data_IF_950687525194
#
_entry.id   IF_950687525194
#
_cell.length_a   1.000
_cell.length_b   1.000
_cell.length_c   1.000
_cell.angle_alpha   90.00
_cell.angle_beta   90.00
_cell.angle_gamma   90.00
#
_symmetry.space_group_name_H-M   'P 1'
#
loop_
_entity.id
_entity.type
_entity.pdbx_description
1 polymer ?
#
# COMPACT_ATOMS: atom_id res chain seq x y z
N UNK A 1 -16.53 -0.47 32.86
CA UNK A 1 -15.26 -0.47 32.47
C UNK A 1 -14.86 1.12 31.37
N UNK A 2 -14.12 1.68 31.68
CA UNK A 2 -13.55 2.91 31.31
C UNK A 2 -13.49 2.94 30.03
N UNK A 3 -14.22 3.76 28.99
CA UNK A 3 -14.31 3.57 27.43
C UNK A 3 -13.75 4.37 27.03
N UNK A 4 -13.09 4.72 25.97
CA UNK A 4 -12.83 5.62 25.23
C UNK A 4 -13.26 6.22 24.11
N UNK A 5 -13.74 7.50 24.96
CA UNK A 5 -14.55 8.60 24.00
C UNK A 5 -14.20 9.78 24.03
N UNK A 6 -14.59 10.42 23.20
CA UNK A 6 -14.67 12.04 22.81
C UNK A 6 -14.40 12.90 23.88
N UNK A 7 -14.54 12.44 25.17
CA UNK A 7 -14.45 13.78 26.57
C UNK A 7 -13.18 13.24 26.75
N UNK A 8 -12.48 12.38 27.06
CA UNK A 8 -11.29 12.14 27.37
C UNK A 8 -10.08 12.97 26.52
N UNK A 9 -10.49 13.05 25.54
CA UNK A 9 -9.77 13.96 24.68
C UNK A 9 -8.10 14.94 25.53
N UNK A 10 -8.48 15.78 26.46
CA UNK A 10 -7.97 16.41 27.43
C UNK A 10 -6.92 15.39 27.81
N UNK A 11 -7.64 14.23 28.75
CA UNK A 11 -6.58 13.28 29.07
C UNK A 11 -5.90 12.90 28.58
N UNK A 12 -5.82 12.35 27.68
CA UNK A 12 -5.22 11.75 26.35
C UNK A 12 -3.98 12.52 25.51
N UNK A 13 -4.60 14.01 25.26
CA UNK A 13 -4.05 14.78 24.76
C UNK A 13 -2.20 14.99 26.16
N UNK A 14 -3.28 15.10 27.34
CA UNK A 14 -2.02 15.28 28.45
C UNK A 14 -0.97 13.49 28.38
N UNK A 15 -1.54 12.78 28.66
CA UNK A 15 -0.60 11.25 28.98
C UNK A 15 0.45 11.24 27.63
N UNK A 16 -0.44 12.32 26.13
CA UNK A 16 0.44 12.08 25.32
C UNK A 16 1.77 13.04 25.31
N UNK A 17 1.35 13.79 25.94
CA UNK A 17 2.16 15.00 26.30
C UNK A 17 3.57 14.52 27.35
N UNK A 18 3.20 14.05 28.04
CA UNK A 18 3.89 13.51 29.34
C UNK A 18 4.61 12.61 29.26
N UNK A 19 4.74 11.73 27.93
CA UNK A 19 4.99 10.37 27.51
C UNK A 19 5.39 10.95 26.30
N UNK A 20 5.90 11.85 25.78
CA UNK A 20 6.28 12.13 23.66
C UNK A 20 7.62 11.71 24.12
N UNK A 21 8.09 11.68 24.87
CA UNK A 21 10.34 11.57 24.56
C UNK A 21 9.88 9.89 24.51
N UNK A 22 9.34 9.34 25.77
CA UNK A 22 9.72 7.84 25.83
C UNK A 22 8.69 7.54 24.20
N UNK A 23 7.24 8.08 23.59
CA UNK A 23 6.73 7.32 22.42
C UNK A 23 7.80 7.77 21.44
N UNK A 24 8.54 9.04 21.12
CA UNK A 24 9.80 8.93 20.32
C UNK A 24 10.46 7.52 20.33
N UNK A 25 11.55 7.61 21.61
CA UNK A 25 11.77 6.33 21.74
C UNK A 25 11.59 4.99 21.10
N UNK A 26 10.07 4.86 22.11
CA UNK A 26 9.83 3.27 20.86
C UNK A 26 9.17 3.96 19.51
N UNK A 27 9.22 4.68 18.92
CA UNK A 27 8.88 4.80 17.36
C UNK A 27 10.48 4.77 16.79
N UNK A 28 11.56 5.39 17.54
CA UNK A 28 13.05 5.58 16.87
C UNK A 28 13.65 3.48 16.97
N UNK A 29 13.37 2.90 18.28
CA UNK A 29 13.47 1.25 18.17
C UNK A 29 13.06 0.96 17.35
N UNK A 30 11.81 1.15 17.08
CA UNK A 30 10.89 -0.19 16.04
C UNK A 30 10.97 0.51 15.00
N UNK A 31 10.83 1.21 14.09
CA UNK A 31 11.06 1.65 12.80
C UNK A 31 12.28 2.09 12.79
N UNK A 32 13.40 2.03 13.15
CA UNK A 32 15.04 1.85 12.35
C UNK A 32 15.40 3.38 12.46
N UNK A 33 14.87 4.47 13.05
CA UNK A 33 15.11 6.12 13.11
C UNK A 33 15.73 6.51 14.47
N UNK A 34 15.90 7.91 14.05
CA UNK A 34 15.69 8.80 15.53
C UNK A 34 14.95 9.62 15.45
N UNK A 35 13.49 9.72 16.27
CA UNK A 35 12.76 10.41 16.06
C UNK A 35 12.39 11.52 17.10
N UNK A 36 12.47 12.51 17.26
CA UNK A 36 11.62 13.29 18.08
C UNK A 36 10.20 13.83 17.66
N UNK A 37 9.50 13.99 19.03
CA UNK A 37 7.87 14.10 18.82
C UNK A 37 7.45 15.36 19.42
N UNK A 38 6.50 16.17 19.28
CA UNK A 38 5.79 17.22 19.53
C UNK A 38 4.48 16.79 19.50
N UNK A 39 3.93 17.00 20.64
CA UNK A 39 2.35 16.70 20.69
C UNK A 39 1.40 17.95 20.14
N UNK A 40 0.68 18.64 19.77
CA UNK A 40 0.01 19.19 19.20
C UNK A 40 -1.66 19.42 20.09
N UNK A 41 -2.45 19.75 19.35
CA UNK A 41 -3.55 19.97 20.27
C UNK A 41 -4.91 19.22 19.35
N UNK A 42 -5.97 18.53 20.38
CA UNK A 42 -6.85 17.95 19.76
C UNK A 42 -7.87 18.56 19.23
N UNK A 43 -8.54 18.52 17.94
CA UNK A 43 -9.41 18.96 17.08
C UNK A 43 -10.63 17.97 17.12
N UNK A 44 -12.14 17.88 16.75
CA UNK A 44 -12.94 17.34 16.22
C UNK A 44 -12.24 16.83 14.68
N UNK A 45 -12.69 15.61 14.74
CA UNK A 45 -12.81 14.58 13.21
C UNK A 45 -13.85 15.19 12.73
N UNK A 46 -13.34 15.97 11.13
CA UNK A 46 -14.40 16.02 10.16
C UNK A 46 -14.55 15.04 8.90
N UNK A 47 -14.61 13.73 8.85
CA UNK A 47 -15.00 12.42 7.74
C UNK A 47 -14.98 13.64 6.18
N UNK A 48 -15.95 14.52 6.10
CA UNK A 48 -16.07 15.20 4.86
C UNK A 48 -14.47 16.30 4.32
N UNK A 49 -13.99 15.94 5.64
CA UNK A 49 -12.37 17.13 5.44
C UNK A 49 -11.25 16.29 6.13
N UNK A 50 -10.81 15.44 5.51
CA UNK A 50 -10.05 14.26 6.39
C UNK A 50 -8.97 15.39 6.09
N UNK A 51 -7.57 15.30 7.18
CA UNK A 51 -6.33 15.54 6.78
C UNK A 51 -5.89 15.21 5.33
N UNK A 52 -4.78 16.45 4.92
CA UNK A 52 -4.30 15.25 3.55
C UNK A 52 -3.21 14.41 3.56
N UNK A 53 -2.68 14.44 4.86
CA UNK A 53 -1.77 13.38 5.42
C UNK A 53 -2.23 12.02 5.07
N UNK A 54 -3.90 11.99 5.54
CA UNK A 54 -4.99 10.60 5.63
C UNK A 54 -4.92 9.92 4.04
N UNK A 55 -4.60 10.51 3.42
CA UNK A 55 -4.01 9.92 2.03
C UNK A 55 -3.28 8.73 1.78
N UNK A 56 -3.71 7.77 0.89
CA UNK A 56 -2.29 6.50 0.49
C UNK A 56 -2.23 5.90 2.01
N UNK A 57 -1.16 4.82 1.15
CA UNK A 57 -0.71 3.89 2.32
C UNK A 57 -0.25 4.55 3.99
N UNK A 58 -0.15 3.51 4.92
CA UNK A 58 1.01 3.96 5.95
C UNK A 58 0.69 2.44 6.77
N UNK A 59 1.12 3.08 7.91
CA UNK A 59 1.62 1.90 8.89
C UNK A 59 -0.01 2.54 10.39
N UNK A 60 -0.47 1.70 10.50
CA UNK A 60 -1.80 2.01 11.95
C UNK A 60 -0.99 0.83 12.90
N UNK A 61 -1.72 1.60 13.77
CA UNK A 61 -1.53 1.04 15.24
C UNK A 61 -2.75 1.31 16.18
N UNK A 62 -3.77 0.20 16.02
CA UNK A 62 -5.11 -0.19 16.45
C UNK A 62 -5.10 -0.69 17.64
N UNK A 63 -5.75 0.70 18.89
CA UNK A 63 -6.23 0.03 20.29
C UNK A 63 -7.53 -0.18 20.38
N UNK A 64 -7.72 -1.16 21.04
CA UNK A 64 -8.88 -1.30 21.25
C UNK A 64 -9.52 -1.34 22.62
N UNK A 65 -10.60 -0.77 23.04
CA UNK A 65 -10.71 -0.38 24.49
C UNK A 65 -12.68 -0.97 24.23
N UNK A 66 -12.73 -2.09 25.00
CA UNK A 66 -14.49 -2.67 25.03
C UNK A 66 -14.80 -2.77 23.19
N UNK A 67 -15.91 -2.16 22.95
CA UNK A 67 -16.18 -1.25 21.55
C UNK A 67 -16.03 -0.97 20.87
N UNK A 68 -14.86 0.10 21.48
CA UNK A 68 -14.29 1.26 21.03
C UNK A 68 -12.97 1.43 20.50
N UNK A 69 -12.26 1.78 19.56
CA UNK A 69 -10.83 2.05 19.46
C UNK A 69 -10.27 3.28 19.25
N UNK A 70 -8.74 3.79 19.58
CA UNK A 70 -7.82 4.37 19.06
C UNK A 70 -6.89 3.65 18.39
N UNK A 71 -6.68 4.71 16.76
CA UNK A 71 -5.67 4.52 16.07
C UNK A 71 -4.69 5.40 15.92
N UNK A 72 -3.40 5.35 16.20
CA UNK A 72 -2.41 5.77 15.60
C UNK A 72 -1.94 5.20 14.26
N UNK A 73 -1.59 6.49 13.30
CA UNK A 73 -1.44 6.61 12.04
C UNK A 73 -0.50 7.07 11.76
N UNK A 74 0.90 6.55 11.06
CA UNK A 74 1.81 7.46 10.32
C UNK A 74 1.51 7.00 8.73
N UNK A 75 2.05 7.74 7.96
CA UNK A 75 1.53 7.47 6.50
C UNK A 75 2.77 7.47 5.40
N UNK A 76 3.22 6.81 4.65
CA UNK A 76 4.14 6.63 3.79
C UNK A 76 4.73 7.74 2.92
N UNK A 77 3.70 8.95 3.14
CA UNK A 77 4.43 9.90 2.12
C UNK A 77 4.91 10.75 3.36
N UNK A 78 5.08 10.49 4.75
CA UNK A 78 5.80 11.17 5.34
C UNK A 78 7.37 10.76 5.23
N UNK A 79 7.33 9.74 4.63
CA UNK A 79 9.08 9.01 4.39
C UNK A 79 9.28 8.95 5.92
N UNK A 80 8.43 8.83 7.19
CA UNK A 80 9.22 8.15 8.40
C UNK A 80 8.92 6.91 8.44
N UNK A 81 8.39 6.11 7.85
CA UNK A 81 8.35 4.57 8.02
C UNK A 81 9.34 3.73 6.77
N UNK A 82 9.84 2.94 7.33
CA UNK A 82 10.90 2.10 6.47
C UNK A 82 10.01 1.58 5.63
N UNK A 83 10.88 1.07 4.67
CA UNK A 83 10.34 -0.04 3.24
C UNK A 83 10.02 -1.20 4.12
N UNK A 84 10.71 -1.39 4.74
CA UNK A 84 10.07 -3.21 5.51
C UNK A 84 8.90 -3.26 5.96
N UNK A 85 8.31 -1.96 6.86
CA UNK A 85 7.17 -1.74 7.53
C UNK A 85 5.94 -2.31 6.99
N UNK A 86 5.76 -2.36 5.24
CA UNK A 86 5.45 -2.41 4.39
C UNK A 86 4.69 -4.41 3.93
N UNK A 87 5.58 -4.70 4.65
CA UNK A 87 6.08 -6.20 4.14
C UNK A 87 7.00 -7.03 5.32
N UNK A 88 6.49 -6.81 6.37
CA UNK A 88 7.48 -7.11 7.64
C UNK A 88 8.16 -8.60 7.37
N UNK A 89 9.52 -8.97 7.78
CA UNK A 89 9.90 -10.69 8.38
C UNK A 89 9.26 -10.62 9.50
N UNK A 90 9.88 -11.60 9.86
CA UNK A 90 9.53 -12.60 11.64
C UNK A 90 9.75 -10.99 12.34
N UNK A 91 11.26 -10.59 12.36
CA UNK A 91 11.61 -9.39 13.06
C UNK A 91 11.02 -8.36 13.18
N UNK A 92 10.88 -7.85 11.74
CA UNK A 92 9.92 -6.51 11.77
C UNK A 92 8.32 -7.19 12.42
N UNK A 93 7.97 -8.24 12.37
CA UNK A 93 6.78 -8.20 12.36
C UNK A 93 6.80 -8.31 14.56
N UNK A 94 7.44 -8.75 14.60
CA UNK A 94 8.34 -8.78 16.56
C UNK A 94 8.74 -7.31 17.00
N UNK A 95 9.11 -6.39 15.86
CA UNK A 95 9.60 -4.70 16.41
C UNK A 95 7.70 -4.11 16.01
N UNK A 96 7.14 -4.62 15.36
CA UNK A 96 5.33 -3.45 15.71
C UNK A 96 4.82 -3.90 16.09
N UNK A 97 4.50 -5.41 16.27
CA UNK A 97 4.14 -5.77 17.51
C UNK A 97 4.30 -5.00 18.89
N UNK A 98 5.86 -5.25 18.95
CA UNK A 98 6.32 -4.43 20.25
C UNK A 98 5.92 -2.82 20.76
N UNK A 99 5.74 -2.43 19.12
CA UNK A 99 5.56 -0.84 18.98
C UNK A 99 4.21 -0.48 18.99
N UNK A 100 3.49 -1.63 18.64
CA UNK A 100 1.91 -1.67 19.33
C UNK A 100 1.48 -1.52 20.88
N UNK A 101 2.01 -2.27 21.58
CA UNK A 101 2.39 -2.17 22.66
C UNK A 101 2.76 -1.21 23.56
N UNK A 102 3.94 -0.43 23.10
CA UNK A 102 4.54 0.16 23.72
C UNK A 102 3.36 1.65 23.61
N UNK A 103 3.27 1.95 22.06
CA UNK A 103 2.13 3.08 22.14
C UNK A 103 0.82 3.46 22.48
N UNK A 104 0.49 2.10 22.88
CA UNK A 104 -1.07 1.86 23.49
C UNK A 104 -0.85 2.18 24.96
N UNK A 105 0.29 2.08 25.51
CA UNK A 105 0.98 2.48 27.27
C UNK A 105 1.24 4.21 27.29
N UNK A 106 1.79 4.36 26.28
CA UNK A 106 2.29 6.10 26.27
C UNK A 106 1.61 6.90 25.45
N UNK A 107 0.94 6.80 24.80
CA UNK A 107 -0.48 7.87 24.16
C UNK A 107 -1.72 7.86 25.12
N UNK A 108 -2.13 6.68 25.47
CA UNK A 108 -3.37 6.43 26.20
C UNK A 108 -3.34 6.59 28.08
N UNK A 109 -3.90 7.71 28.44
CA UNK A 109 -3.93 7.31 29.96
C UNK A 109 -4.09 6.12 30.79
N UNK A 110 -3.18 6.12 31.74
CA UNK A 110 -3.39 4.98 32.56
C UNK A 110 -4.74 4.75 32.94
N UNK A 111 -5.42 5.32 33.49
CA UNK A 111 -6.62 5.18 33.79
C UNK A 111 -7.52 4.17 32.71
N UNK A 112 -6.64 3.83 31.39
CA UNK A 112 -6.95 2.76 30.30
C UNK A 112 -5.84 1.93 30.00
N UNK A 113 -7.13 0.78 29.98
CA UNK A 113 -6.23 -0.26 29.65
C UNK A 113 -6.28 -1.26 27.88
N UNK A 114 -6.06 -0.87 27.15
CA UNK A 114 -6.44 -1.58 25.87
C UNK A 114 -6.14 -3.07 25.82
N UNK A 115 -7.18 -3.60 25.84
CA UNK A 115 -7.92 -5.15 25.46
C UNK A 115 -6.76 -5.77 24.07
N UNK A 116 -6.66 -4.97 23.86
CA UNK A 116 -5.57 -5.51 22.21
C UNK A 116 -5.74 -4.42 21.35
N UNK A 117 -4.08 -4.64 21.03
CA UNK A 117 -2.98 -3.71 20.29
C UNK A 117 -2.68 -4.37 19.22
N UNK A 118 -2.58 -4.09 17.90
CA UNK A 118 -2.35 -5.02 16.55
C UNK A 118 -1.71 -3.31 16.01
N UNK A 119 -0.73 -3.97 15.23
CA UNK A 119 -0.24 -2.87 14.11
C UNK A 119 -0.06 -3.95 12.63
N UNK A 120 -0.34 -2.89 11.63
CA UNK A 120 -0.84 -3.32 10.45
C UNK A 120 -0.27 -2.26 8.99
N UNK A 121 0.13 -2.76 8.16
CA UNK A 121 0.25 -2.06 7.04
C UNK A 121 -1.04 -1.66 6.35
N UNK A 122 -1.64 -0.55 6.49
CA UNK A 122 -2.79 -0.27 5.24
C UNK A 122 -2.57 0.51 4.28
N UNK A 123 -3.88 -0.18 3.00
CA UNK A 123 -2.87 0.55 1.58
C UNK A 123 -3.60 1.75 1.36
N UNK A 124 -4.80 1.92 2.11
CA UNK A 124 -5.33 3.42 2.00
C UNK A 124 -5.66 3.40 3.38
N UNK A 125 -4.79 4.78 4.48
CA UNK A 125 -5.67 4.92 5.64
C UNK A 125 -7.19 5.91 5.61
N UNK A 126 -7.60 6.55 4.67
CA UNK A 126 -8.19 7.09 4.31
C UNK A 126 -10.06 6.27 4.50
N UNK A 127 -9.45 4.91 3.66
CA UNK A 127 -10.64 4.36 3.19
C UNK A 127 -11.06 3.17 4.67
N UNK A 128 -9.83 2.53 5.23
CA UNK A 128 -9.68 2.27 6.91
C UNK A 128 -10.36 3.01 7.62
N UNK A 129 -10.36 4.33 7.74
CA UNK A 129 -10.64 4.96 8.76
C UNK A 129 -12.64 5.14 8.37
N UNK A 130 -12.67 5.03 6.96
CA UNK A 130 -14.42 5.27 7.03
C UNK A 130 -14.62 4.03 7.41
N UNK A 131 -14.18 2.83 7.30
CA UNK A 131 -14.72 1.02 7.88
C UNK A 131 -14.92 1.55 9.30
N UNK A 132 -13.34 1.78 9.69
CA UNK A 132 -13.33 2.22 11.17
C UNK A 132 -14.57 2.71 12.09
N UNK A 133 -15.64 3.38 10.92
CA UNK A 133 -16.39 4.16 11.62
C UNK A 133 -16.28 5.47 12.81
N UNK A 134 -15.47 6.43 12.53
CA UNK A 134 -15.10 7.51 13.57
C UNK A 134 -16.65 7.65 14.19
N UNK A 135 -16.77 7.97 15.48
CA UNK A 135 -17.99 8.35 15.59
C UNK A 135 -18.49 9.71 15.20
N UNK A 136 -19.38 10.35 15.62
CA UNK A 136 -19.68 11.84 15.37
C UNK A 136 -19.13 12.59 15.84
N UNK A 137 -18.58 12.27 17.14
CA UNK A 137 -17.70 13.72 17.83
C UNK A 137 -16.10 13.08 18.14
N UNK A 138 -15.97 12.10 17.12
CA UNK A 138 -14.33 11.68 17.26
C UNK A 138 -13.42 13.00 16.99
N UNK A 139 -12.20 12.83 17.45
CA UNK A 139 -11.09 13.70 18.28
C UNK A 139 -10.47 13.34 17.04
N UNK A 140 -9.58 13.95 16.80
CA UNK A 140 -7.97 13.77 16.04
C UNK A 140 -6.94 14.30 17.39
N UNK A 141 -6.01 13.56 17.58
CA UNK A 141 -4.34 14.48 17.77
C UNK A 141 -3.30 14.33 16.87
N UNK A 142 -2.63 15.54 16.54
CA UNK A 142 -1.45 15.57 15.72
C UNK A 142 0.08 15.46 16.39
N UNK A 143 0.90 14.55 16.64
CA UNK A 143 1.71 14.12 17.04
C UNK A 143 3.09 14.63 15.62
N UNK A 144 3.35 15.57 15.61
CA UNK A 144 4.71 15.96 14.92
C UNK A 144 6.07 14.84 14.93
N UNK A 145 6.38 14.63 13.99
CA UNK A 145 7.31 13.79 14.48
C UNK A 145 8.97 14.17 13.35
N UNK A 146 10.12 14.73 13.78
CA UNK A 146 11.06 14.73 13.38
C UNK A 146 11.75 13.92 13.22
N UNK A 147 13.16 13.32 12.21
CA UNK A 147 13.82 12.32 12.06
C UNK A 147 14.98 13.06 11.25
N UNK A 148 16.13 13.57 12.00
CA UNK A 148 16.93 14.16 10.93
C UNK A 148 16.73 15.00 10.33
N UNK A 149 16.36 14.67 8.63
CA UNK A 149 16.07 16.37 7.92
C UNK A 149 14.57 15.66 7.30
N UNK A 150 13.85 15.02 7.72
CA UNK A 150 12.23 14.40 6.99
C UNK A 150 11.62 14.82 8.25
N UNK A 151 10.40 15.67 7.87
CA UNK A 151 9.61 15.57 9.17
C UNK A 151 8.15 14.94 8.80
N UNK A 152 6.84 14.39 9.58
CA UNK A 152 5.75 14.05 9.39
C UNK A 152 4.92 14.02 10.72
N UNK A 153 4.08 13.62 10.47
CA UNK A 153 2.53 14.13 11.47
C UNK A 153 2.13 12.19 11.94
N UNK A 154 2.75 12.19 12.92
CA UNK A 154 1.94 10.86 13.47
C UNK A 154 0.40 11.14 14.30
N UNK A 155 -0.59 10.82 13.54
CA UNK A 155 -2.24 10.75 14.28
C UNK A 155 -2.43 10.22 14.76
N UNK A 156 -3.16 10.78 15.11
CA UNK A 156 -4.05 9.45 16.18
C UNK A 156 -5.82 9.90 16.68
N UNK A 157 -6.32 9.64 16.09
CA UNK A 157 -7.83 9.63 15.73
C UNK A 157 -8.61 8.17 16.94
N UNK A 158 -9.79 9.14 17.40
CA UNK A 158 -10.57 8.17 18.48
C UNK A 158 -11.99 8.79 18.79
N UNK A 159 -13.00 7.78 18.92
CA UNK A 159 -13.19 7.03 19.47
C UNK A 159 -13.94 6.32 17.66
N UNK A 160 -12.90 5.11 17.23
CA UNK A 160 -13.70 4.38 16.14
C UNK A 160 -15.10 3.41 16.54
N UNK A 161 -16.03 3.10 16.13
CA UNK A 161 -17.21 2.43 16.36
C UNK A 161 -16.73 1.03 15.81
N UNK A 162 -16.20 0.60 14.97
CA UNK A 162 -15.84 -0.30 14.10
C UNK A 162 -14.50 -0.75 13.94
N UNK A 163 -13.86 -1.32 15.18
CA UNK A 163 -12.42 -1.30 15.25
C UNK A 163 -12.09 -2.36 14.16
N UNK A 164 -12.97 -4.05 14.40
CA UNK A 164 -12.33 -4.86 13.33
C UNK A 164 -12.36 -4.82 11.51
N UNK A 165 -13.22 -3.85 11.65
CA UNK A 165 -13.37 -3.40 10.19
C UNK A 165 -12.00 -2.46 9.65
N UNK A 166 -11.31 -1.66 10.28
CA UNK A 166 -10.52 -0.56 10.34
C UNK A 166 -9.28 -1.56 8.98
N UNK A 167 -8.89 -2.59 10.10
CA UNK A 167 -7.85 -3.28 9.61
C UNK A 167 -8.28 -4.70 8.72
N UNK A 168 -9.68 -4.69 8.40
CA UNK A 168 -9.82 -5.62 7.56
C UNK A 168 -9.46 -4.75 5.93
N UNK A 169 -9.03 -6.18 5.17
CA UNK A 169 -9.14 -5.62 3.84
C UNK A 169 -10.45 -4.80 3.33
N UNK A 170 -10.49 -3.81 2.17
CA UNK A 170 -11.99 -2.99 1.76
C UNK A 170 -12.55 -4.48 1.15
N UNK A 171 -13.53 -5.22 1.65
CA UNK A 171 -14.59 -5.65 0.68
C UNK A 171 -15.01 -4.56 -0.17
N UNK A 172 -15.19 -5.22 -1.64
CA UNK A 172 -15.58 -4.40 -2.38
C UNK A 172 -16.91 -4.04 -2.43
N UNK A 173 -17.01 -3.06 -1.70
CA UNK A 173 -18.17 -2.25 -1.64
C UNK A 173 -18.93 -2.35 -2.91
N UNK A 174 -20.22 -2.75 -3.20
CA UNK A 174 -20.82 -2.67 -4.41
C UNK A 174 -21.64 -1.04 -4.18
N UNK A 175 -20.94 0.39 -4.15
CA UNK A 175 -21.71 1.57 -3.85
C UNK A 175 -21.65 1.47 -5.76
N UNK A 176 -23.05 1.37 -6.22
CA UNK A 176 -23.59 2.17 -7.25
C UNK A 176 -22.91 3.69 -7.72
N UNK A 177 -22.14 3.49 -8.59
CA UNK A 177 -21.42 5.17 -8.71
C UNK A 177 -22.42 5.57 -9.61
N UNK A 178 -23.67 6.79 -9.50
CA UNK A 178 -24.39 7.28 -10.05
C UNK A 178 -23.40 8.30 -11.04
N UNK A 179 -23.37 8.81 -12.11
CA UNK A 179 -22.35 9.05 -12.79
C UNK A 179 -22.62 10.58 -12.65
N UNK A 180 -21.28 11.04 -12.80
CA UNK A 180 -21.01 12.62 -13.79
C UNK A 180 -19.48 12.54 -14.52
N UNK A 181 -19.22 13.57 -15.20
CA UNK A 181 -18.30 12.71 -16.36
C UNK A 181 -17.25 14.11 -16.47
N UNK A 182 -16.09 13.99 -16.44
CA UNK A 182 -15.31 15.30 -16.91
C UNK A 182 -13.92 15.60 -16.39
N UNK A 183 -12.67 14.49 -17.04
CA UNK A 183 -11.41 14.79 -17.27
C UNK A 183 -10.33 14.15 -16.53
N UNK A 184 -8.86 13.71 -16.98
CA UNK A 184 -8.24 13.13 -17.54
C UNK A 184 -7.10 12.63 -16.41
N UNK A 185 -7.25 10.94 -16.51
CA UNK A 185 -5.43 10.71 -15.82
C UNK A 185 -5.18 10.66 -14.80
N UNK A 186 -5.76 9.44 -13.62
CA UNK A 186 -5.26 8.99 -13.05
C UNK A 186 -4.33 7.49 -13.38
N UNK A 187 -2.69 7.80 -12.93
CA UNK A 187 -2.03 6.67 -13.00
C UNK A 187 -2.33 5.24 -12.35
N UNK A 188 -2.98 4.35 -12.80
CA UNK A 188 -3.42 3.29 -11.90
C UNK A 188 -1.76 2.87 -11.66
N UNK A 189 -1.91 2.45 -9.77
CA UNK A 189 -0.49 1.45 -9.58
C UNK A 189 -0.40 0.39 -10.03
N UNK A 190 0.36 0.30 -10.76
CA UNK A 190 0.53 -1.40 -10.95
C UNK A 190 0.24 -1.92 -9.46
N UNK A 191 -1.18 -2.97 -9.64
CA UNK A 191 -1.75 -3.74 -8.81
C UNK A 191 -0.96 -5.39 -8.68
N UNK A 192 -0.07 -5.37 -7.69
CA UNK A 192 0.63 -6.55 -7.20
C UNK A 192 -0.62 -7.59 -6.86
N UNK A 193 -1.04 -8.23 -7.46
CA UNK A 193 -1.39 -9.41 -7.63
C UNK A 193 -1.14 -10.30 -6.00
N UNK A 194 -1.82 -10.47 -5.09
CA UNK A 194 -1.47 -11.79 -4.06
C UNK A 194 -2.20 -12.79 -4.70
N UNK A 195 -1.47 -13.95 -5.18
CA UNK A 195 -2.27 -15.27 -5.68
C UNK A 195 -2.82 -15.57 -4.89
N UNK A 196 -3.10 -15.83 -3.14
CA UNK A 196 -3.07 -16.52 -2.40
C UNK A 196 -4.50 -15.98 -2.07
N UNK A 197 -4.92 -14.96 -2.52
CA UNK A 197 -6.31 -14.72 -2.28
C UNK A 197 -7.31 -15.13 -3.43
N UNK A 198 -7.23 -15.25 -4.74
CA UNK A 198 -7.54 -15.48 -5.28
C UNK A 198 -8.76 -16.69 -5.49
N UNK A 199 -9.82 -16.32 -5.92
CA UNK A 199 -10.80 -17.42 -5.82
C UNK A 199 -10.39 -19.03 -6.22
N UNK A 200 -11.36 -19.96 -5.33
CA UNK A 200 -10.91 -21.30 -6.14
C UNK A 200 -10.42 -21.90 -7.30
N UNK A 201 -11.85 -21.15 -8.07
CA UNK A 201 -11.79 -21.18 -9.80
C UNK A 201 -10.66 -20.65 -10.45
N UNK A 202 -9.79 -19.65 -10.08
CA UNK A 202 -8.63 -18.92 -10.70
C UNK A 202 -7.59 -19.90 -10.83
N UNK A 203 -7.70 -20.48 -9.63
CA UNK A 203 -5.98 -21.39 -9.28
C UNK A 203 -5.90 -22.36 -11.01
N UNK A 204 -7.08 -22.60 -11.55
CA UNK A 204 -7.08 -23.32 -12.75
C UNK A 204 -6.60 -22.50 -13.73
N UNK A 205 -6.80 -21.02 -13.80
CA UNK A 205 -5.95 -20.59 -14.84
C UNK A 205 -4.88 -20.40 -14.75
N UNK A 206 -3.87 -20.30 -13.50
CA UNK A 206 -2.37 -20.08 -13.04
C UNK A 206 -2.02 -21.45 -13.81
N UNK A 207 -2.23 -22.35 -14.33
CA UNK A 207 -2.05 -23.56 -14.86
C UNK A 207 -1.94 -23.41 -16.23
N UNK A 208 -2.66 -22.48 -16.79
CA UNK A 208 -2.61 -22.03 -18.78
C UNK A 208 -1.03 -22.06 -18.64
N UNK A 209 -0.73 -22.53 -19.59
CA UNK A 209 0.82 -22.41 -20.42
C UNK A 209 0.44 -21.12 -21.49
N UNK A 210 1.23 -19.72 -21.14
CA UNK A 210 1.25 -19.19 -22.15
C UNK A 210 2.98 -18.93 -22.68
N UNK A 211 2.73 -18.82 -24.29
CA UNK A 211 3.87 -18.17 -24.87
C UNK A 211 4.93 -17.40 -24.71
N UNK A 212 5.96 -17.33 -24.75
CA UNK A 212 7.04 -16.32 -23.99
C UNK A 212 7.90 -16.22 -25.05
N UNK A 213 7.94 -15.02 -25.57
CA UNK A 213 8.75 -14.72 -26.80
C UNK A 213 9.84 -13.58 -26.63
N UNK A 214 10.42 -12.96 -27.06
CA UNK A 214 12.09 -12.49 -26.48
C UNK A 214 12.29 -11.64 -28.01
N UNK A 215 11.79 -10.15 -28.09
CA UNK A 215 12.38 -9.59 -29.26
C UNK A 215 13.42 -9.03 -29.15
N UNK A 216 14.33 -9.14 -30.18
CA UNK A 216 15.70 -8.61 -29.97
C UNK A 216 15.85 -7.20 -30.48
N UNK A 217 14.79 -6.97 -31.39
CA UNK A 217 15.00 -5.77 -32.55
C UNK A 217 13.70 -5.99 -33.25
N UNK A 218 13.22 -4.67 -33.47
CA UNK A 218 12.20 -4.58 -34.51
C UNK A 218 12.56 -3.56 -35.73
N UNK A 219 11.81 -3.84 -36.80
CA UNK A 219 12.22 -2.69 -37.99
C UNK A 219 10.90 -3.17 -38.80
N UNK A 220 10.25 -1.60 -39.16
CA UNK A 220 9.37 -1.67 -40.34
C UNK A 220 9.57 -1.38 -41.60
N UNK A 221 9.28 -2.35 -42.72
CA UNK A 221 9.90 -2.14 -44.19
C UNK A 221 8.64 -2.43 -44.83
N UNK A 222 8.46 -2.03 -45.83
CA UNK A 222 7.87 -1.46 -47.52
C UNK A 222 7.49 -2.88 -47.81
N UNK A 223 6.21 -3.53 -48.17
CA UNK A 223 5.95 -4.98 -48.67
C UNK A 223 7.06 -5.69 -49.51
N UNK A 224 7.30 -4.31 -50.58
CA UNK A 224 8.40 -4.66 -51.69
C UNK A 224 9.92 -4.88 -51.45
N UNK A 225 10.42 -4.53 -49.77
CA UNK A 225 11.62 -4.53 -49.47
C UNK A 225 11.92 -5.65 -48.78
N UNK A 226 10.64 -6.48 -47.83
CA UNK A 226 10.56 -7.40 -47.53
C UNK A 226 10.98 -9.03 -49.16
N UNK A 227 10.28 -8.45 -49.46
CA UNK A 227 10.01 -9.67 -50.80
C UNK A 227 11.83 -10.10 -51.60
N UNK A 228 12.19 -8.55 -50.67
CA UNK A 228 13.50 -8.83 -51.49
C UNK A 228 14.64 -9.40 -50.59
N UNK A 229 14.33 -9.40 -49.36
CA UNK A 229 14.87 -10.72 -48.60
C UNK A 229 15.18 -11.96 -48.90
N UNK A 230 16.27 -12.29 -48.95
CA UNK A 230 16.69 -13.80 -48.85
C UNK A 230 18.10 -14.13 -48.61
N UNK A 231 18.48 -15.36 -48.54
CA UNK A 231 19.69 -15.80 -47.90
C UNK A 231 20.81 -14.70 -48.34
N UNK A 232 21.45 -14.34 -47.34
CA UNK A 232 22.53 -13.72 -47.10
C UNK A 232 22.42 -11.85 -47.20
N UNK A 233 21.19 -11.54 -47.21
CA UNK A 233 20.40 -9.99 -46.91
C UNK A 233 20.87 -9.72 -45.56
N UNK A 234 21.49 -8.61 -45.51
CA UNK A 234 22.13 -7.96 -43.96
C UNK A 234 20.96 -6.83 -43.53
N UNK A 235 20.12 -7.63 -42.30
CA UNK A 235 19.34 -6.23 -42.09
C UNK A 235 19.43 -5.38 -40.73
N UNK A 236 20.44 -4.39 -41.54
CA UNK A 236 20.38 -3.43 -40.48
C UNK A 236 19.09 -3.04 -39.62
N UNK A 237 19.19 -2.87 -37.85
CA UNK A 237 18.30 -2.43 -37.18
C UNK A 237 19.05 -0.91 -36.55
N UNK A 238 18.27 0.05 -36.11
CA UNK A 238 18.29 1.49 -36.01
C UNK A 238 18.42 1.67 -33.88
N UNK A 239 18.14 0.34 -33.27
CA UNK A 239 18.44 0.10 -32.24
C UNK A 239 19.63 -0.08 -31.85
N UNK A 240 20.34 0.00 -30.86
CA UNK A 240 21.68 -0.19 -29.90
C UNK A 240 21.39 -1.24 -29.66
N UNK A 241 22.70 -2.15 -29.66
CA UNK A 241 23.22 -3.55 -28.94
C UNK A 241 22.85 -3.48 -27.50
N UNK A 242 23.01 -2.65 -27.04
CA UNK A 242 22.62 -2.45 -25.18
C UNK A 242 21.24 -1.72 -25.45
N UNK A 243 20.46 -1.97 -25.92
CA UNK A 243 19.00 -1.41 -25.72
C UNK A 243 18.34 -2.39 -24.76
N UNK A 244 17.36 -2.42 -24.16
CA UNK A 244 16.66 -3.04 -23.20
C UNK A 244 15.70 -4.31 -24.19
N UNK A 245 15.46 -5.34 -24.15
CA UNK A 245 14.73 -6.52 -25.08
C UNK A 245 13.57 -6.65 -24.53
N UNK A 246 12.55 -6.62 -25.79
CA UNK A 246 11.32 -6.64 -25.54
C UNK A 246 10.78 -7.96 -25.10
N UNK A 247 10.19 -7.99 -24.07
CA UNK A 247 9.74 -9.76 -23.70
C UNK A 247 7.71 -9.59 -23.79
N UNK A 248 7.28 -10.30 -24.76
CA UNK A 248 6.32 -10.63 -25.10
C UNK A 248 5.39 -11.84 -24.28
N UNK A 249 4.39 -12.09 -24.24
CA UNK A 249 3.23 -13.24 -23.93
C UNK A 249 2.19 -13.22 -25.02
N UNK A 250 2.68 -13.68 -26.12
CA UNK A 250 1.58 -14.04 -26.80
C UNK A 250 2.01 -12.61 -28.11
N UNK A 251 0.72 -11.50 -28.36
CA UNK A 251 1.06 -10.21 -28.96
C UNK A 251 1.24 -9.26 -28.45
N UNK A 252 1.39 -9.33 -26.78
CA UNK A 252 1.10 -8.28 -25.83
C UNK A 252 2.88 -8.16 -25.01
N UNK A 253 3.59 -6.92 -25.30
CA UNK A 253 4.32 -6.80 -24.74
C UNK A 253 4.02 -6.66 -22.89
N UNK A 254 4.97 -7.50 -22.10
CA UNK A 254 4.59 -7.59 -20.98
C UNK A 254 6.00 -7.38 -19.68
N UNK A 255 6.75 -6.89 -20.42
CA UNK A 255 8.29 -6.19 -19.78
C UNK A 255 9.42 -6.01 -20.69
N UNK A 256 10.28 -5.50 -20.17
CA UNK A 256 11.73 -5.08 -20.76
C UNK A 256 12.89 -5.67 -20.11
N UNK A 257 13.43 -6.41 -20.56
CA UNK A 257 14.28 -6.76 -20.12
C UNK A 257 16.08 -6.97 -20.66
N UNK A 258 17.27 -7.60 -20.29
CA UNK A 258 18.49 -7.35 -20.46
C UNK A 258 18.96 -8.69 -21.29
N UNK A 259 19.97 -9.33 -21.89
CA UNK A 259 20.36 -10.36 -21.81
C UNK A 259 21.46 -10.60 -21.71
N UNK A 260 21.30 -11.80 -20.22
CA UNK A 260 22.30 -12.02 -19.38
C UNK A 260 22.65 -13.29 -19.94
N UNK A 261 24.24 -13.49 -19.66
CA UNK A 261 24.85 -14.79 -19.86
C UNK A 261 25.64 -15.60 -18.44
N UNK A 262 24.75 -16.16 -18.12
CA UNK A 262 25.32 -17.30 -16.31
C UNK A 262 26.28 -18.14 -16.87
N UNK A 263 27.47 -18.57 -16.64
CA UNK A 263 28.56 -19.57 -17.40
C UNK A 263 28.50 -19.53 -18.99
N UNK A 264 27.27 -21.14 -19.37
CA UNK A 264 27.43 -21.35 -20.56
C UNK A 264 25.76 -20.90 -20.65
N UNK A 265 24.95 -20.52 -19.84
CA UNK A 265 23.59 -20.31 -20.27
C UNK A 265 23.48 -19.10 -20.98
N UNK A 266 22.55 -19.04 -21.75
CA UNK A 266 21.66 -17.55 -22.20
C UNK A 266 20.43 -17.51 -20.85
N UNK A 267 20.29 -15.88 -20.28
CA UNK A 267 18.93 -15.38 -19.69
C UNK A 267 18.64 -14.84 -19.95
N UNK A 268 17.26 -13.90 -19.63
CA UNK A 268 16.92 -12.31 -19.65
C UNK A 268 16.70 -11.90 -18.58
N UNK A 269 16.93 -10.60 -18.25
CA UNK A 269 16.88 -10.41 -16.69
C UNK A 269 16.27 -9.15 -16.67
N UNK A 270 14.63 -9.35 -16.14
CA UNK A 270 13.51 -8.75 -16.24
C UNK A 270 13.94 -7.01 -15.91
N UNK A 271 14.09 -6.13 -16.37
CA UNK A 271 14.16 -4.60 -15.93
C UNK A 271 13.35 -3.99 -15.53
N UNK A 272 12.09 -4.23 -16.42
CA UNK A 272 10.85 -3.11 -16.05
C UNK A 272 10.00 -4.43 -16.30
N UNK A 273 8.71 -3.84 -15.81
CA UNK A 273 7.09 -4.93 -15.75
C UNK A 273 6.35 -3.52 -16.79
N UNK A 274 5.79 -4.05 -17.45
CA UNK A 274 4.88 -3.15 -18.36
C UNK A 274 3.55 -4.26 -17.85
N UNK A 275 2.57 -2.88 -17.02
CA UNK A 275 1.22 -3.82 -17.10
C UNK A 275 0.26 -3.76 -18.30
N UNK A 276 -0.38 -4.77 -18.92
CA UNK A 276 -1.26 -4.48 -19.95
C UNK A 276 -2.28 -4.45 -19.53
N UNK A 277 -3.37 -3.30 -20.07
CA UNK A 277 -4.49 -2.38 -19.94
C UNK A 277 -5.61 -4.02 -19.56
N UNK A 278 -6.33 -3.88 -18.67
CA UNK A 278 -7.69 -5.36 -18.24
C UNK A 278 -8.04 -5.26 -18.81
N UNK A 279 -8.08 -6.21 -20.01
CA UNK A 279 -9.46 -6.01 -20.89
C UNK A 279 -10.71 -7.01 -20.05
N UNK A 280 -12.08 -6.61 -20.11
CA UNK A 280 -12.76 -7.31 -19.54
C UNK A 280 -13.77 -7.29 -20.87
N UNK A 281 -13.69 -9.19 -20.89
CA UNK A 281 -14.56 -10.01 -21.98
C UNK A 281 -15.29 -10.72 -21.86
N UNK A 282 -16.89 -10.41 -21.81
CA UNK A 282 -17.85 -11.01 -21.32
C UNK A 282 -18.35 -12.34 -22.19
N UNK A 283 -17.86 -13.49 -21.20
CA UNK A 283 -17.76 -14.85 -21.74
C UNK A 283 -19.35 -15.30 -21.63
N UNK A 284 -20.06 -15.27 -22.63
CA UNK A 284 -21.33 -16.38 -22.68
C UNK A 284 -20.89 -17.49 -22.22
N UNK A 285 -22.28 -17.74 -20.87
CA UNK A 285 -22.07 -19.26 -20.83
C UNK A 285 -23.11 -20.46 -22.13
N UNK A 286 -21.60 -20.95 -22.83
CA UNK A 286 -21.88 -22.49 -23.99
C UNK A 286 -23.59 -22.87 -23.57
N UNK A 287 -24.69 -22.56 -24.06
CA UNK A 287 -25.75 -23.33 -23.74
C UNK A 287 -25.30 -24.96 -24.10
N UNK A 288 -25.75 -25.77 -22.70
CA UNK A 288 -25.41 -27.22 -22.91
C UNK A 288 -26.80 -27.51 -23.76
N UNK A 289 -26.78 -28.24 -24.79
CA UNK A 289 -27.33 -28.76 -25.81
C UNK A 289 -27.13 -30.41 -25.44
#
# INVERSE_FOLDING_TARGET
MSELTAQIAAEVEAAAKTNAEEAAGALSRALDGEYTMAVGETAEYDNAAPPEDFTGPGLAVLMKFGESAAVAMLTQASGLTPAWAASPDATGESKLATLAQELSMLLVPDSLMADVFESAWVGNLQAAIERGAPAEQAVVLPLSLIAENTGGTLWMLWPLTAPDAFLQAAEPTEETPESQPGGPASKEPTRIFDFSQLPPYCRSLLKVRAPLSVALASKRLSVHDIMKLGAGSILSFDQPCDAPLDVHVGEQLIAEGEAVKVGERFGVKILRMVMPDEHFKPMTPKQAG
#
